data_IF_121702711652
#
_entry.id   IF_121702711652
#
_cell.length_a   1.000
_cell.length_b   1.000
_cell.length_c   1.000
_cell.angle_alpha   90.00
_cell.angle_beta   90.00
_cell.angle_gamma   90.00
#
_symmetry.space_group_name_H-M   'P 1'
#
loop_
_entity.id
_entity.type
_entity.pdbx_description
1 polymer ?
#
# COMPACT_ATOMS: atom_id res chain seq x y z
N UNK A 1 23.78 -11.54 -22.53
CA UNK A 1 23.25 -10.73 -21.54
C UNK A 1 21.60 -10.64 -21.11
N UNK A 2 21.11 -10.98 -22.31
CA UNK A 2 19.47 -10.87 -22.26
C UNK A 2 19.07 -11.81 -21.43
N UNK A 3 18.88 -13.16 -21.53
CA UNK A 3 19.18 -14.32 -20.87
C UNK A 3 19.03 -14.51 -18.82
N UNK A 4 20.50 -13.41 -18.81
CA UNK A 4 20.90 -13.12 -17.43
C UNK A 4 19.21 -12.03 -16.81
N UNK A 5 18.97 -10.69 -17.26
CA UNK A 5 18.46 -10.13 -16.92
C UNK A 5 17.12 -10.44 -16.90
N UNK A 6 16.05 -11.32 -17.66
CA UNK A 6 15.18 -12.20 -17.25
C UNK A 6 15.05 -12.89 -16.21
N UNK A 7 16.10 -13.54 -15.99
CA UNK A 7 16.15 -14.72 -14.73
C UNK A 7 16.23 -13.61 -13.51
N UNK A 8 16.59 -12.45 -13.56
CA UNK A 8 16.91 -11.83 -11.85
C UNK A 8 15.57 -10.29 -12.07
N UNK A 9 15.02 -10.66 -12.82
CA UNK A 9 13.91 -9.24 -12.72
C UNK A 9 13.06 -9.26 -12.21
N UNK A 10 12.14 -10.85 -11.64
CA UNK A 10 11.15 -10.92 -10.60
C UNK A 10 11.40 -10.83 -9.39
N UNK A 11 12.79 -11.60 -8.98
CA UNK A 11 13.61 -11.11 -7.41
C UNK A 11 13.72 -9.34 -7.17
N UNK A 12 14.56 -8.86 -7.97
CA UNK A 12 14.55 -7.40 -8.52
C UNK A 12 13.27 -6.67 -8.20
N UNK A 13 12.24 -6.57 -8.55
CA UNK A 13 10.82 -6.22 -8.30
C UNK A 13 10.43 -6.57 -7.42
N UNK A 14 10.55 -7.72 -7.01
CA UNK A 14 9.81 -7.97 -5.56
C UNK A 14 10.73 -6.94 -4.14
N UNK A 15 12.18 -6.78 -4.22
CA UNK A 15 12.91 -6.34 -3.25
C UNK A 15 12.67 -4.83 -3.72
N UNK A 16 11.89 -4.30 -4.89
CA UNK A 16 12.07 -3.12 -4.77
C UNK A 16 10.86 -2.62 -4.59
N UNK A 17 9.67 -3.56 -4.53
CA UNK A 17 8.26 -3.03 -4.28
C UNK A 17 8.19 -3.68 -2.56
N UNK A 18 9.12 -4.32 -1.74
CA UNK A 18 9.13 -4.29 -0.84
C UNK A 18 9.71 -2.77 -0.39
N UNK A 19 11.07 -2.66 -0.78
CA UNK A 19 11.57 -1.08 -0.62
C UNK A 19 10.48 0.12 -0.49
N UNK A 20 9.61 0.27 -1.66
CA UNK A 20 9.13 1.08 -1.72
C UNK A 20 7.81 1.11 -0.81
N UNK A 21 6.89 -0.08 -0.23
CA UNK A 21 6.15 -0.36 0.65
C UNK A 21 6.68 -0.12 1.44
N UNK A 22 8.39 -0.41 2.57
CA UNK A 22 8.94 0.14 4.04
C UNK A 22 8.88 1.78 3.55
N UNK A 23 9.45 2.21 2.70
CA UNK A 23 9.32 4.15 2.33
C UNK A 23 7.62 4.21 2.57
N UNK A 24 6.76 3.73 2.01
CA UNK A 24 5.45 4.09 1.83
C UNK A 24 4.36 4.07 3.31
N UNK A 25 4.70 3.01 4.14
CA UNK A 25 4.61 2.59 5.41
C UNK A 25 5.16 4.01 6.12
N UNK A 26 6.41 4.31 6.05
CA UNK A 26 7.23 5.32 6.93
C UNK A 26 6.50 6.54 6.87
N UNK A 27 6.75 6.66 5.29
CA UNK A 27 6.41 8.56 5.08
C UNK A 27 4.45 8.69 6.03
N UNK A 28 3.69 7.32 5.66
CA UNK A 28 2.51 7.48 6.36
C UNK A 28 2.46 7.47 7.48
N UNK A 29 2.78 6.56 8.24
CA UNK A 29 3.25 6.83 9.54
C UNK A 29 3.41 8.06 9.82
N UNK A 30 4.72 8.46 10.02
CA UNK A 30 5.22 10.29 9.96
C UNK A 30 4.50 11.11 9.87
N UNK A 31 4.18 11.13 8.64
CA UNK A 31 3.14 12.01 8.04
C UNK A 31 2.06 12.03 8.90
N UNK A 32 0.95 10.90 9.57
CA UNK A 32 -0.17 10.93 10.16
C UNK A 32 0.42 11.28 11.58
N UNK A 33 1.46 10.83 12.14
CA UNK A 33 2.00 11.35 13.60
C UNK A 33 2.05 12.77 13.87
N UNK A 34 3.42 13.13 12.73
CA UNK A 34 3.36 14.28 12.90
C UNK A 34 2.42 15.75 12.26
N UNK A 35 1.19 15.55 11.70
CA UNK A 35 0.38 16.55 11.26
C UNK A 35 -0.18 17.65 12.25
N UNK A 36 -0.50 17.16 12.90
CA UNK A 36 -0.69 18.50 13.79
C UNK A 36 0.39 18.91 14.90
N UNK A 37 1.39 18.45 15.07
CA UNK A 37 2.80 19.11 15.53
C UNK A 37 2.99 20.11 14.35
N UNK A 38 2.44 20.28 13.13
CA UNK A 38 2.69 21.20 12.45
C UNK A 38 2.51 22.69 12.51
N UNK A 39 2.75 23.56 13.14
CA UNK A 39 2.39 24.99 13.06
C UNK A 39 2.53 25.47 11.35
N UNK A 40 1.52 24.99 11.04
CA UNK A 40 1.76 25.58 9.09
C UNK A 40 1.86 27.08 9.30
N UNK A 41 2.82 27.68 9.34
CA UNK A 41 3.40 28.96 8.70
C UNK A 41 2.86 29.21 7.31
N UNK A 42 1.61 29.44 6.98
CA UNK A 42 0.98 29.43 5.72
C UNK A 42 1.69 30.95 4.75
N UNK A 43 2.17 31.97 5.39
CA UNK A 43 3.22 32.32 4.72
C UNK A 43 1.79 33.61 3.64
N UNK A 44 0.68 33.43 3.51
CA UNK A 44 -0.14 33.68 2.66
C UNK A 44 -1.11 33.26 1.25
N UNK A 45 -0.57 31.62 1.52
CA UNK A 45 -0.62 30.38 0.56
C UNK A 45 -0.95 29.23 1.27
N UNK A 46 -1.04 28.31 0.78
CA UNK A 46 -1.57 26.98 0.65
C UNK A 46 -0.27 25.89 1.24
N UNK A 47 -1.06 26.06 3.07
CA UNK A 47 0.24 25.58 3.75
C UNK A 47 0.47 24.16 3.49
N UNK A 48 0.07 24.07 2.88
CA UNK A 48 0.49 22.02 2.39
C UNK A 48 1.79 22.05 1.70
N UNK A 49 2.09 23.17 0.82
CA UNK A 49 2.74 23.11 -0.51
C UNK A 49 4.97 23.51 0.18
N UNK A 50 4.75 24.34 1.17
CA UNK A 50 6.42 24.92 1.57
C UNK A 50 6.31 23.98 2.52
N UNK A 51 5.71 23.19 3.75
CA UNK A 51 6.79 22.38 4.41
C UNK A 51 7.27 20.97 3.92
N UNK A 52 8.52 20.63 4.08
CA UNK A 52 9.35 19.49 3.50
C UNK A 52 8.72 18.36 4.07
N UNK A 53 7.76 18.59 5.63
CA UNK A 53 7.11 17.12 6.13
C UNK A 53 5.92 16.90 5.43
N UNK A 54 5.29 17.44 4.53
CA UNK A 54 3.88 17.47 3.81
C UNK A 54 4.75 16.52 2.72
N UNK A 55 5.75 16.58 2.45
CA UNK A 55 6.18 15.50 1.54
C UNK A 55 6.18 13.70 2.02
N UNK A 56 6.08 13.84 3.48
CA UNK A 56 5.61 12.29 4.01
C UNK A 56 4.21 11.60 3.31
N UNK A 57 3.24 12.23 3.18
CA UNK A 57 1.95 12.09 2.44
C UNK A 57 2.25 11.51 0.91
N UNK A 58 3.13 12.43 0.25
CA UNK A 58 3.57 12.31 -1.03
C UNK A 58 4.68 10.71 -1.33
N UNK A 59 5.43 10.87 -0.76
CA UNK A 59 6.13 9.81 -0.28
C UNK A 59 5.01 8.42 -0.14
N UNK A 60 4.47 8.53 0.75
CA UNK A 60 3.32 7.39 1.27
C UNK A 60 2.57 6.66 -0.33
N UNK A 61 2.12 8.12 -1.21
CA UNK A 61 0.88 7.52 -1.80
C UNK A 61 2.14 6.66 -3.13
N UNK A 62 2.91 7.76 -3.65
CA UNK A 62 3.91 7.01 -4.68
C UNK A 62 4.62 5.55 -4.54
N UNK A 63 5.06 5.84 -3.20
CA UNK A 63 5.29 4.42 -2.58
C UNK A 63 4.56 3.30 -2.52
N UNK A 64 2.92 3.31 -2.48
CA UNK A 64 2.27 3.05 -2.25
C UNK A 64 1.76 1.88 -3.93
N UNK A 65 2.03 3.28 -4.40
CA UNK A 65 1.57 2.95 -5.48
C UNK A 65 2.54 2.10 -6.64
N UNK A 66 4.01 2.40 -6.68
CA UNK A 66 4.80 1.81 -6.86
C UNK A 66 5.33 0.06 -6.35
N UNK A 67 4.73 0.00 -5.15
CA UNK A 67 4.94 -1.33 -4.58
C UNK A 67 3.70 -2.33 -5.25
N UNK A 68 2.56 -1.42 -5.32
CA UNK A 68 1.05 -2.53 -6.28
C UNK A 68 1.97 -2.44 -7.61
N UNK A 69 2.35 -1.62 -8.30
CA UNK A 69 2.51 -2.17 -9.75
C UNK A 69 3.24 -3.24 -9.70
N UNK A 70 4.90 -3.33 -9.07
CA UNK A 70 5.88 -3.91 -8.98
C UNK A 70 5.50 -5.23 -8.60
N UNK A 71 4.74 -5.27 -7.17
CA UNK A 71 4.31 -6.62 -6.94
C UNK A 71 3.34 -7.11 -7.75
N UNK A 72 2.02 -6.83 -8.37
CA UNK A 72 1.24 -7.02 -9.22
C UNK A 72 2.16 -7.71 -10.13
N UNK A 73 3.29 -7.55 -11.05
CA UNK A 73 3.73 -8.29 -11.73
C UNK A 73 4.31 -9.44 -11.18
N UNK A 74 4.67 -9.55 -10.03
CA UNK A 74 5.57 -10.67 -9.55
C UNK A 74 4.87 -12.00 -9.05
N UNK A 75 3.69 -11.17 -8.14
CA UNK A 75 3.04 -12.36 -6.89
C UNK A 75 1.43 -12.26 -7.29
N UNK A 76 0.95 -11.57 -8.50
CA UNK A 76 -0.30 -11.07 -8.86
C UNK A 76 -0.88 -10.67 -7.67
N UNK A 77 -2.04 -10.62 -7.29
CA UNK A 77 -3.04 -9.85 -7.07
C UNK A 77 -2.74 -9.92 -5.56
N UNK A 78 -2.29 -10.93 -4.61
CA UNK A 78 -1.87 -10.49 -3.48
C UNK A 78 -1.01 -9.38 -2.88
N UNK A 79 0.32 -8.79 -3.89
CA UNK A 79 1.36 -8.72 -3.68
C UNK A 79 0.64 -6.70 -3.18
N UNK A 80 -0.30 -6.18 -4.70
CA UNK A 80 -1.10 -5.20 -4.33
C UNK A 80 -1.89 -4.66 -2.98
N UNK A 81 -2.30 -6.01 -2.77
CA UNK A 81 -3.18 -6.31 -1.82
C UNK A 81 -2.63 -6.02 -0.13
N UNK A 82 -1.38 -6.84 -0.01
CA UNK A 82 -0.38 -6.47 1.27
C UNK A 82 0.02 -5.06 1.10
N UNK A 83 0.59 -4.56 0.10
CA UNK A 83 1.08 -3.27 -0.50
C UNK A 83 -0.25 -2.00 0.27
N UNK A 84 -1.31 -2.35 -0.05
CA UNK A 84 -2.59 -1.37 0.53
C UNK A 84 -2.63 -1.65 1.82
N UNK A 85 -2.64 -3.15 2.28
CA UNK A 85 -3.31 -2.95 3.32
C UNK A 85 -2.34 -2.57 4.55
N UNK A 86 -0.90 -2.71 4.13
CA UNK A 86 0.07 -2.41 5.01
C UNK A 86 0.44 -0.82 5.17
N UNK A 87 0.14 0.38 3.68
CA UNK A 87 0.31 1.60 3.93
C UNK A 87 -0.48 1.54 4.48
N UNK A 88 -2.03 1.24 4.89
CA UNK A 88 -3.20 1.75 5.25
C UNK A 88 -3.21 1.73 6.70
N UNK A 89 -2.62 0.67 7.14
CA UNK A 89 -2.30 0.02 8.17
C UNK A 89 -1.11 1.38 9.47
N UNK A 90 -0.18 1.32 8.30
CA UNK A 90 0.81 2.43 9.18
C UNK A 90 0.36 3.56 9.57
N UNK A 91 -0.25 3.88 8.46
CA UNK A 91 -0.72 5.21 8.76
C UNK A 91 -1.89 5.44 9.71
N UNK A 92 -2.74 4.44 9.86
CA UNK A 92 -3.88 4.22 11.01
C UNK A 92 -2.91 4.32 12.15
N UNK A 93 -2.15 3.44 12.74
CA UNK A 93 -1.08 3.33 13.62
C UNK A 93 -0.56 4.73 14.15
N UNK A 94 0.15 5.86 13.28
CA UNK A 94 0.60 6.59 13.11
C UNK A 94 -1.15 7.92 13.91
N UNK A 95 -1.58 7.84 13.25
CA UNK A 95 -3.10 8.65 14.03
C UNK A 95 -3.53 8.11 15.27
N UNK A 96 -3.36 6.93 15.56
CA UNK A 96 -3.77 6.40 16.84
C UNK A 96 -2.47 6.71 18.28
N UNK A 97 -1.34 6.43 17.41
CA UNK A 97 -0.13 7.24 18.07
C UNK A 97 0.11 8.30 18.77
N UNK A 98 -0.73 9.04 17.61
CA UNK A 98 -0.69 10.99 17.67
C UNK A 98 -1.62 11.08 18.36
N UNK A 99 -3.21 10.31 18.70
CA UNK A 99 -4.19 10.73 19.58
C UNK A 99 -3.40 10.16 20.93
N UNK A 100 -2.31 9.15 21.25
CA UNK A 100 -2.69 8.66 21.94
C UNK A 100 -1.43 9.37 23.09
N UNK A 101 -0.45 10.86 22.10
CA UNK A 101 0.66 11.10 22.46
C UNK A 101 -0.32 12.75 23.22
N UNK A 102 -1.36 13.09 22.64
CA UNK A 102 -2.20 14.09 22.93
C UNK A 102 -1.95 15.30 22.09
N UNK A 103 -1.15 14.83 20.33
CA UNK A 103 -1.20 15.62 19.73
C UNK A 103 -2.40 15.94 19.09
N UNK A 104 -3.35 15.19 18.78
CA UNK A 104 -4.39 15.65 17.65
C UNK A 104 -5.54 14.71 18.52
N UNK A 105 -6.50 15.80 18.26
CA UNK A 105 -8.32 15.60 18.98
C UNK A 105 -8.49 13.83 18.18
N UNK A 106 -9.21 12.96 19.15
CA UNK A 106 -10.25 11.69 18.20
C UNK A 106 -11.00 12.65 17.37
N UNK A 107 -11.57 13.27 17.63
CA UNK A 107 -12.81 13.64 16.28
C UNK A 107 -12.23 14.06 15.45
N UNK A 108 -11.16 14.89 15.03
CA UNK A 108 -10.66 15.17 14.01
C UNK A 108 -9.88 13.44 12.69
N UNK A 109 -9.63 13.03 13.37
CA UNK A 109 -9.06 11.61 12.50
C UNK A 109 -10.14 10.54 11.70
N UNK A 110 -11.66 11.26 12.38
CA UNK A 110 -12.63 10.09 11.86
C UNK A 110 -12.59 9.84 9.96
N UNK A 111 -12.50 11.08 9.51
CA UNK A 111 -12.26 10.88 7.92
C UNK A 111 -11.43 10.34 7.28
N UNK A 112 -9.91 10.42 7.81
CA UNK A 112 -8.95 9.53 7.72
C UNK A 112 -9.16 7.98 7.95
N UNK A 113 -9.56 7.90 9.33
CA UNK A 113 -10.07 6.57 9.84
C UNK A 113 -10.49 5.94 8.74
N UNK A 114 -11.76 6.24 7.84
CA UNK A 114 -12.56 6.15 7.24
C UNK A 114 -11.99 5.33 5.83
N UNK A 115 -11.40 6.60 5.23
CA UNK A 115 -10.27 5.75 4.09
C UNK A 115 -9.52 4.64 4.39
N UNK A 116 -8.85 4.72 5.41
CA UNK A 116 -7.95 3.29 6.20
C UNK A 116 -8.91 2.10 6.08
N UNK A 117 -10.14 2.11 6.70
CA UNK A 117 -10.92 1.14 6.37
C UNK A 117 -11.66 0.80 4.78
N UNK A 118 -11.69 1.53 4.08
CA UNK A 118 -12.10 1.20 2.80
C UNK A 118 -10.84 0.83 1.70
N UNK A 119 -9.90 1.35 1.97
CA UNK A 119 -8.23 0.62 1.91
C UNK A 119 -8.17 -1.21 2.62
N UNK A 120 -8.59 -1.39 3.66
CA UNK A 120 -8.79 -2.77 3.71
C UNK A 120 -9.99 -3.13 3.40
N UNK A 121 -10.48 -2.84 3.50
CA UNK A 121 -12.19 -3.59 2.00
C UNK A 121 -11.90 -3.88 0.77
N UNK A 122 -11.17 -2.75 -0.01
CA UNK A 122 -10.46 -3.25 -1.25
C UNK A 122 -9.24 -3.74 -0.85
N UNK A 123 -8.70 -4.14 0.07
CA UNK A 123 -7.41 -5.09 0.12
C UNK A 123 -8.20 -6.75 -0.26
N UNK A 124 -8.88 -6.68 0.87
CA UNK A 124 -10.10 -8.12 1.39
C UNK A 124 -10.35 -8.38 0.15
N UNK A 125 -11.16 -6.99 -0.81
CA UNK A 125 -11.71 -7.72 -2.07
C UNK A 125 -10.80 -8.25 -2.98
N UNK A 126 -9.54 -7.91 -2.85
CA UNK A 126 -7.94 -8.23 -4.08
C UNK A 126 -8.13 -9.76 -3.82
N UNK A 127 -7.43 -10.03 -2.50
CA UNK A 127 -7.54 -11.15 -1.86
C UNK A 127 -8.40 -12.40 -2.45
N UNK A 128 -10.34 -12.14 -2.07
CA UNK A 128 -10.97 -12.92 -2.81
C UNK A 128 -11.00 -13.21 -4.01
N UNK A 129 -10.95 -12.24 -4.75
CA UNK A 129 -10.36 -12.27 -6.54
C UNK A 129 -9.68 -12.97 -6.90
N UNK A 130 -8.40 -13.16 -6.22
CA UNK A 130 -6.91 -13.66 -6.38
C UNK A 130 -7.34 -15.24 -5.90
N UNK A 131 -7.90 -15.78 -4.59
CA UNK A 131 -8.51 -16.66 -4.47
C UNK A 131 -9.40 -17.53 -5.65
N UNK A 132 -10.26 -16.92 -6.05
CA UNK A 132 -11.17 -17.37 -7.14
C UNK A 132 -10.83 -17.55 -8.38
N UNK A 133 -9.59 -16.89 -8.76
CA UNK A 133 -9.14 -16.85 -9.99
C UNK A 133 -7.99 -18.24 -9.81
N UNK A 134 -7.49 -18.38 -8.72
CA UNK A 134 -6.51 -20.18 -8.61
C UNK A 134 -7.73 -20.73 -8.37
N UNK A 135 -8.62 -21.29 -7.67
CA UNK A 135 -9.69 -21.96 -7.86
C UNK A 135 -10.28 -22.74 -9.47
N UNK A 136 -10.06 -21.10 -10.10
CA UNK A 136 -10.45 -21.79 -11.26
C UNK A 136 -9.72 -22.30 -12.65
N UNK A 137 -8.63 -21.61 -12.13
CA UNK A 137 -7.18 -22.19 -12.88
C UNK A 137 -7.00 -23.40 -12.68
N UNK A 138 -7.21 -24.45 -11.24
CA UNK A 138 -7.09 -25.61 -11.25
C UNK A 138 -8.09 -26.34 -11.66
N UNK A 139 -9.65 -25.64 -11.54
CA UNK A 139 -10.70 -26.39 -12.12
C UNK A 139 -10.16 -26.79 -13.48
N UNK A 140 -9.90 -25.77 -14.45
CA UNK A 140 -9.64 -25.53 -15.89
C UNK A 140 -8.58 -26.47 -15.68
N UNK A 141 -7.81 -26.72 -15.48
CA UNK A 141 -6.21 -27.60 -15.65
C UNK A 141 -6.84 -29.15 -15.57
N UNK A 142 -7.73 -29.58 -14.18
CA UNK A 142 -8.12 -30.79 -14.05
C UNK A 142 -9.36 -30.93 -14.87
N UNK A 143 -9.84 -30.58 -15.58
CA UNK A 143 -10.97 -30.46 -16.92
C UNK A 143 -10.45 -30.94 -18.30
N UNK A 144 -9.29 -29.64 -18.58
CA UNK A 144 -8.18 -30.40 -19.70
C UNK A 144 -7.46 -31.78 -19.47
N UNK A 145 -7.32 -32.13 -18.53
CA UNK A 145 -6.54 -33.15 -18.03
C UNK A 145 -6.92 -34.26 -18.47
N UNK A 146 -8.77 -34.31 -17.80
CA UNK A 146 -9.27 -35.40 -18.03
C UNK A 146 -10.10 -35.72 -19.47
N UNK A 147 -10.19 -34.20 -20.44
CA UNK A 147 -10.21 -34.50 -21.59
C UNK A 147 -9.37 -35.13 -22.60
N UNK A 148 -7.99 -35.40 -21.97
CA UNK A 148 -6.81 -35.85 -22.74
C UNK A 148 -6.30 -37.43 -22.31
N UNK A 149 -7.20 -37.98 -21.61
CA UNK A 149 -7.47 -39.07 -20.71
C UNK A 149 -8.19 -39.90 -21.35
N UNK A 150 -9.18 -39.44 -22.31
CA UNK A 150 -10.37 -40.46 -22.76
C UNK A 150 -10.31 -40.08 -24.38
#
# INVERSE_FOLDING_TARGET
>A
MRAVLTRYRRPLFLVASILLLALACWGGYGFAYAADLMEWDCGGGSCATNDPRSLGLVVAIFGTVGAVLLSGFTVGLIGPAIAIAAAAFSFRRGLEDAISAGHTAAGSVGVPMTFTTIAFVVAGLCVVGWIWMLVSRAQGRRLVAKHRAG
#
